data_IF_478396574919
#
_entry.id   IF_478396574919
#
_cell.length_a   1.000
_cell.length_b   1.000
_cell.length_c   1.000
_cell.angle_alpha   90.00
_cell.angle_beta   90.00
_cell.angle_gamma   90.00
#
_symmetry.space_group_name_H-M   'P 1'
#
loop_
_entity.id
_entity.type
_entity.pdbx_description
1 polymer ?
#
# COMPACT_ATOMS: atom_id res chain seq x y z
N UNK A 1 0.74 -8.08 13.99
CA UNK A 1 2.19 -7.74 13.23
C UNK A 1 2.38 -5.66 13.80
N UNK A 2 3.72 -5.83 14.42
CA UNK A 2 4.30 -4.56 14.89
C UNK A 2 3.93 -4.06 12.91
N UNK A 3 4.39 -4.52 12.50
CA UNK A 3 4.53 -3.45 10.29
C UNK A 3 2.95 -3.37 10.38
N UNK A 4 1.88 -3.78 10.21
CA UNK A 4 0.31 -3.68 9.70
C UNK A 4 -0.22 -2.40 11.31
N UNK A 5 0.53 -2.84 12.34
CA UNK A 5 0.02 -1.50 13.56
C UNK A 5 0.89 -0.02 13.12
N UNK A 6 1.90 -0.22 12.44
CA UNK A 6 2.38 1.21 11.84
C UNK A 6 2.06 1.42 10.76
N UNK A 7 1.73 0.81 10.00
CA UNK A 7 1.06 1.47 8.61
C UNK A 7 -0.31 1.65 8.87
N UNK A 8 -0.91 1.02 10.16
CA UNK A 8 -2.49 1.90 10.39
C UNK A 8 -2.05 3.21 11.15
N UNK A 9 -0.86 3.24 11.79
CA UNK A 9 -0.65 5.02 12.43
C UNK A 9 -0.34 5.65 10.82
N UNK A 10 0.37 5.37 10.25
CA UNK A 10 0.98 6.22 9.57
C UNK A 10 0.10 6.78 8.24
N UNK A 11 -1.04 5.73 8.03
CA UNK A 11 -2.35 6.49 7.33
C UNK A 11 -3.00 7.37 7.43
N UNK A 12 -3.03 7.19 9.43
CA UNK A 12 -3.47 8.56 9.57
C UNK A 12 -2.56 10.10 9.88
N UNK A 13 -1.51 9.48 9.55
CA UNK A 13 -0.73 10.66 9.25
C UNK A 13 -0.92 11.26 7.33
N UNK A 14 -1.23 10.23 6.65
CA UNK A 14 -1.71 10.64 5.26
C UNK A 14 -3.04 11.16 5.15
N UNK A 15 -4.05 10.78 6.07
CA UNK A 15 -5.19 11.61 6.32
C UNK A 15 -5.05 12.84 6.80
N UNK A 16 -4.09 13.10 7.86
CA UNK A 16 -3.99 14.68 8.07
C UNK A 16 -3.24 15.40 7.26
N UNK A 17 -2.01 14.60 5.97
CA UNK A 17 -1.35 15.43 5.28
C UNK A 17 -2.43 16.17 4.27
N UNK A 18 -3.76 15.26 3.87
CA UNK A 18 -5.10 15.36 2.71
C UNK A 18 -5.64 15.98 3.38
N UNK A 19 -5.83 16.25 4.79
CA UNK A 19 -6.88 17.19 4.97
C UNK A 19 -6.54 18.47 5.25
N UNK A 20 -5.27 19.14 5.65
CA UNK A 20 -4.52 19.87 6.36
C UNK A 20 -4.95 20.96 4.90
N UNK A 21 -5.87 22.26 4.74
CA UNK A 21 -5.27 23.04 3.77
C UNK A 21 -5.02 24.35 4.74
N UNK A 22 -5.25 23.90 6.33
CA UNK A 22 -4.98 24.78 6.93
C UNK A 22 -3.61 24.38 8.43
N UNK A 23 -2.81 24.63 8.95
CA UNK A 23 -1.87 24.97 10.33
C UNK A 23 -2.60 24.39 11.00
N UNK A 24 -2.26 23.32 11.65
CA UNK A 24 -2.62 23.10 13.04
C UNK A 24 -2.10 23.69 14.26
N UNK A 25 -2.79 23.53 15.26
CA UNK A 25 -2.13 24.21 16.54
C UNK A 25 -0.70 24.19 16.72
N UNK A 26 0.10 25.26 16.50
CA UNK A 26 1.45 25.92 16.88
C UNK A 26 2.11 25.92 15.37
N UNK A 27 0.96 26.13 14.25
CA UNK A 27 1.61 26.51 12.95
C UNK A 27 2.50 25.41 11.88
N UNK A 28 2.54 24.47 12.87
CA UNK A 28 2.63 23.15 11.82
C UNK A 28 2.03 21.98 11.34
N UNK A 29 2.19 22.29 10.30
CA UNK A 29 1.38 21.03 9.15
C UNK A 29 1.78 19.60 9.36
N UNK A 30 1.20 18.94 10.16
CA UNK A 30 1.68 17.14 9.84
C UNK A 30 1.39 16.97 8.50
N UNK A 31 2.73 16.24 8.19
CA UNK A 31 3.05 15.62 6.75
C UNK A 31 3.50 14.62 6.58
N UNK A 32 2.95 13.72 5.59
CA UNK A 32 4.15 12.53 5.47
C UNK A 32 5.37 12.83 4.95
N UNK A 33 6.56 12.06 6.05
CA UNK A 33 7.92 12.02 5.48
C UNK A 33 8.41 11.25 4.81
N UNK A 34 9.11 11.42 3.74
CA UNK A 34 10.29 10.63 3.09
C UNK A 34 11.26 9.40 4.04
N UNK A 35 10.84 9.38 5.18
CA UNK A 35 11.64 8.57 6.33
C UNK A 35 10.20 7.60 6.71
N UNK A 36 9.27 8.02 6.34
CA UNK A 36 8.11 6.77 6.30
C UNK A 36 8.17 5.87 5.36
N UNK A 37 8.06 6.68 4.05
CA UNK A 37 7.97 5.91 2.72
C UNK A 37 9.65 5.04 2.71
N UNK A 38 10.50 5.48 2.92
CA UNK A 38 12.03 4.50 3.23
C UNK A 38 11.61 3.10 3.86
N UNK A 39 10.84 3.88 5.09
CA UNK A 39 10.61 2.26 6.13
C UNK A 39 9.80 0.86 5.28
N UNK A 40 8.91 2.03 4.86
CA UNK A 40 7.97 1.05 3.72
C UNK A 40 8.70 0.33 2.92
N UNK A 41 9.27 0.95 2.28
CA UNK A 41 10.10 0.16 1.13
C UNK A 41 11.48 -0.68 1.70
N UNK A 42 11.73 -0.62 2.73
CA UNK A 42 12.64 -1.21 3.86
C UNK A 42 11.86 -2.73 3.92
N UNK A 43 10.31 -2.54 3.86
CA UNK A 43 9.71 -4.13 4.55
C UNK A 43 9.07 -4.68 3.49
N UNK A 44 8.87 -4.09 2.66
CA UNK A 44 8.96 -4.74 1.11
C UNK A 44 9.48 -5.68 0.81
N UNK A 45 11.26 -5.02 0.53
CA UNK A 45 12.48 -5.94 0.38
C UNK A 45 12.25 -6.93 1.57
N UNK A 46 12.10 -7.02 2.79
CA UNK A 46 12.29 -7.90 3.63
C UNK A 46 11.49 -8.58 3.48
N UNK A 47 10.38 -8.71 3.11
CA UNK A 47 9.26 -9.55 2.86
C UNK A 47 9.53 -10.24 1.09
N UNK A 48 9.88 -9.64 0.16
CA UNK A 48 10.21 -9.78 -0.82
C UNK A 48 11.31 -10.79 -1.14
N UNK A 49 12.55 -10.62 -0.11
CA UNK A 49 13.68 -11.38 -0.28
C UNK A 49 13.48 -12.81 -0.02
N UNK A 50 12.23 -13.34 0.90
CA UNK A 50 11.64 -14.25 0.89
C UNK A 50 10.97 -15.28 0.40
N UNK A 51 10.66 -14.54 -0.54
CA UNK A 51 9.67 -14.89 -1.91
C UNK A 51 10.46 -15.12 -3.59
N UNK A 52 9.99 -16.67 -3.85
CA UNK A 52 10.48 -16.94 -5.46
C UNK A 52 10.17 -15.66 -6.12
N UNK A 53 10.56 -15.78 -7.38
CA UNK A 53 10.30 -14.85 -8.23
C UNK A 53 8.73 -15.32 -8.85
N UNK A 54 7.93 -14.69 -9.40
CA UNK A 54 6.64 -14.97 -9.85
C UNK A 54 7.34 -15.14 -11.69
N UNK A 55 6.14 -16.48 -11.91
CA UNK A 55 6.13 -17.03 -13.12
C UNK A 55 4.76 -16.89 -13.89
N UNK A 56 4.01 -16.37 -12.99
CA UNK A 56 2.38 -15.81 -13.51
C UNK A 56 1.87 -15.04 -12.53
N UNK A 57 0.70 -14.09 -13.31
CA UNK A 57 0.04 -13.42 -12.24
C UNK A 57 -0.38 -14.06 -11.75
N UNK A 58 -0.91 -13.96 -10.19
CA UNK A 58 -1.67 -15.04 -8.86
C UNK A 58 -3.04 -13.92 -8.81
N UNK A 59 -4.01 -14.77 -8.25
CA UNK A 59 -5.39 -14.21 -8.15
C UNK A 59 -5.79 -13.89 -6.64
N UNK A 60 -6.37 -12.78 -6.44
CA UNK A 60 -6.64 -12.57 -4.82
C UNK A 60 -7.11 -13.66 -3.75
N UNK A 61 -6.11 -15.02 -3.78
CA UNK A 61 -7.12 -15.80 -3.03
C UNK A 61 -5.56 -16.19 -2.24
N UNK A 62 -5.94 -17.87 -1.60
CA UNK A 62 -5.45 -18.19 -0.80
C UNK A 62 -5.77 -18.40 0.67
N UNK A 63 -4.95 -18.30 1.57
CA UNK A 63 -5.03 -17.71 2.80
C UNK A 63 -6.56 -17.27 3.27
N UNK A 64 -6.74 -17.03 4.23
CA UNK A 64 -7.75 -15.78 4.28
C UNK A 64 -7.06 -14.14 4.85
N UNK A 65 -5.69 -14.00 5.38
CA UNK A 65 -5.10 -13.34 5.88
C UNK A 65 -4.24 -13.06 4.68
N UNK A 66 -4.05 -13.37 3.16
CA UNK A 66 -3.73 -13.39 2.10
C UNK A 66 -5.04 -12.60 1.26
N UNK A 67 -6.01 -13.29 1.20
CA UNK A 67 -7.45 -12.73 0.76
C UNK A 67 -7.39 -11.10 1.21
N UNK A 68 -7.38 -10.82 2.50
CA UNK A 68 -7.50 -9.89 3.19
C UNK A 68 -6.80 -8.86 2.63
N UNK A 69 -5.20 -9.10 2.53
CA UNK A 69 -3.92 -8.07 1.92
C UNK A 69 -4.93 -7.97 0.38
N UNK A 70 -5.01 -8.86 -0.25
CA UNK A 70 -5.20 -8.28 -1.31
C UNK A 70 -7.00 -7.53 -1.72
N UNK A 71 -7.87 -7.98 -0.53
CA UNK A 71 -8.62 -6.92 -0.63
C UNK A 71 -8.12 -5.36 -0.60
N UNK A 72 -7.42 -5.26 0.40
CA UNK A 72 -6.82 -3.72 1.09
C UNK A 72 -6.00 -2.98 -0.05
N UNK A 73 -5.45 -4.07 -0.99
CA UNK A 73 -4.59 -3.68 -2.01
C UNK A 73 -5.08 -2.70 -3.07
N UNK A 74 -6.93 -3.29 -3.27
CA UNK A 74 -7.99 -3.22 -4.46
C UNK A 74 -8.24 -1.35 -3.44
N UNK A 75 -8.09 -1.46 -2.42
CA UNK A 75 -9.06 -0.69 -2.15
C UNK A 75 -7.56 0.66 -2.02
N UNK A 76 -6.53 0.40 -1.57
CA UNK A 76 -5.50 1.52 -1.56
C UNK A 76 -5.06 1.99 -2.98
N UNK A 77 -5.57 0.97 -4.21
CA UNK A 77 -5.38 1.32 -5.28
C UNK A 77 -6.35 2.55 -6.06
N UNK A 78 -7.41 2.22 -5.07
CA UNK A 78 -8.63 3.26 -5.46
C UNK A 78 -7.99 4.62 -5.04
N UNK A 79 -8.25 4.84 -3.78
CA UNK A 79 -7.58 5.93 -2.53
C UNK A 79 -6.24 6.53 -3.96
N UNK A 80 -4.96 5.67 -4.31
CA UNK A 80 -4.10 6.15 -4.87
C UNK A 80 -4.49 6.59 -6.18
N UNK A 81 -5.79 6.23 -6.76
CA UNK A 81 -6.01 7.15 -8.03
C UNK A 81 -6.96 8.44 -7.85
N UNK A 82 -8.03 8.36 -6.68
CA UNK A 82 -8.53 9.24 -6.08
C UNK A 82 -7.62 10.55 -5.60
N UNK A 83 -6.21 10.13 -5.08
CA UNK A 83 -5.60 11.31 -4.92
C UNK A 83 -4.63 12.11 -5.57
N UNK A 84 -4.66 11.32 -6.96
CA UNK A 84 -3.60 11.77 -8.04
C UNK A 84 -4.68 12.56 -8.70
N UNK A 85 -6.20 12.43 -9.08
CA UNK A 85 -7.32 13.16 -9.33
C UNK A 85 -7.62 14.88 -8.32
N UNK A 86 -7.38 14.29 -7.34
CA UNK A 86 -7.22 15.53 -6.06
C UNK A 86 -6.01 16.63 -6.92
N UNK A 87 -4.87 15.86 -6.87
CA UNK A 87 -3.69 16.62 -6.93
C UNK A 87 -4.10 17.33 -8.31
N UNK A 88 -4.82 17.00 -9.39
CA UNK A 88 -4.80 17.78 -10.54
C UNK A 88 -6.31 19.61 -10.32
N UNK A 89 -6.68 19.30 -9.12
CA UNK A 89 -7.91 19.98 -8.89
C UNK A 89 -6.97 21.48 -8.43
N UNK A 90 -7.70 22.41 -8.82
CA UNK A 90 -7.56 23.81 -8.25
C UNK A 90 -7.26 23.96 -7.19
N UNK A 91 -6.60 24.46 -6.21
CA UNK A 91 -6.35 24.86 -4.95
C UNK A 91 -6.44 23.89 -4.11
N UNK A 92 -6.58 22.28 -4.57
CA UNK A 92 -6.37 21.11 -3.94
C UNK A 92 -4.80 21.01 -3.35
N UNK A 93 -4.32 20.47 -2.73
CA UNK A 93 -2.90 20.01 -2.53
C UNK A 93 -2.19 18.43 -2.18
N UNK A 94 -1.67 17.72 -2.98
CA UNK A 94 -1.41 16.40 -2.85
C UNK A 94 0.07 16.07 -2.55
N UNK A 95 0.90 15.99 -1.47
CA UNK A 95 2.33 15.97 -1.17
C UNK A 95 3.07 14.94 -1.94
N UNK A 96 3.95 14.58 -2.16
CA UNK A 96 4.75 13.56 -3.09
C UNK A 96 5.27 12.58 -2.51
N UNK A 97 5.36 12.61 -1.00
CA UNK A 97 5.31 11.71 0.12
C UNK A 97 4.30 11.10 0.47
N UNK A 98 3.16 11.79 0.13
CA UNK A 98 1.74 10.75 0.58
C UNK A 98 1.34 10.24 -0.34
N UNK A 99 1.89 10.44 -1.54
CA UNK A 99 0.87 9.41 -3.01
C UNK A 99 2.09 7.93 -3.19
N UNK A 100 3.36 9.10 -2.83
CA UNK A 100 4.57 7.56 -2.49
C UNK A 100 4.17 6.41 -1.67
N UNK A 101 4.31 7.23 -0.64
CA UNK A 101 3.41 6.09 0.42
C UNK A 101 2.21 5.23 0.36
N UNK A 102 1.11 5.69 -0.11
CA UNK A 102 0.27 4.81 -0.98
C UNK A 102 0.45 4.28 -1.74
N UNK A 103 1.32 4.72 -2.69
CA UNK A 103 1.90 3.83 -4.00
C UNK A 103 2.92 2.71 -2.79
N UNK A 104 3.43 2.96 -2.58
CA UNK A 104 4.30 1.44 -1.67
C UNK A 104 3.32 0.67 -1.02
N UNK A 105 2.87 1.73 -0.29
CA UNK A 105 1.54 0.29 0.84
C UNK A 105 0.87 -0.47 -0.33
N UNK A 106 0.43 -0.11 -1.72
CA UNK A 106 0.01 -1.22 -2.64
C UNK A 106 0.71 -2.54 -2.79
N UNK A 107 2.00 -2.06 -3.10
CA UNK A 107 3.05 -3.23 -3.15
C UNK A 107 3.41 -3.66 -2.01
N UNK A 108 3.72 -3.52 -0.89
CA UNK A 108 3.50 -3.97 0.58
C UNK A 108 2.54 -4.76 0.47
N UNK A 109 1.18 -4.56 0.02
CA UNK A 109 0.07 -5.37 0.29
C UNK A 109 -0.14 -6.75 -0.62
N UNK A 110 0.83 -6.36 -1.54
CA UNK A 110 0.78 -7.21 -2.43
C UNK A 110 1.74 -8.64 -2.18
N UNK A 111 3.44 -8.07 -1.61
CA UNK A 111 4.08 -9.05 -1.45
C UNK A 111 3.62 -9.64 0.10
N UNK A 112 2.88 -9.06 0.91
CA UNK A 112 2.24 -9.02 2.12
C UNK A 112 1.51 -10.39 2.40
N UNK A 113 0.49 -10.46 1.20
CA UNK A 113 -0.72 -11.27 0.56
C UNK A 113 0.50 -12.99 0.09
N UNK A 114 1.36 -12.62 -0.48
CA UNK A 114 2.20 -13.27 -1.14
C UNK A 114 2.79 -14.80 0.38
N UNK A 115 3.30 -13.45 1.05
CA UNK A 115 3.73 -14.20 2.18
C UNK A 115 3.06 -14.54 3.02
N UNK A 116 1.83 -13.95 3.63
CA UNK A 116 0.61 -14.85 3.83
C UNK A 116 0.00 -16.02 3.37
N UNK A 117 0.12 -16.74 1.98
CA UNK A 117 0.39 -17.55 1.32
C UNK A 117 1.58 -18.47 1.80
N UNK A 118 2.07 -19.16 2.66
CA UNK A 118 2.99 -19.80 2.62
C UNK A 118 4.37 -19.37 2.23
N UNK A 119 4.79 -17.99 2.47
CA UNK A 119 5.74 -17.47 1.17
C UNK A 119 5.78 -17.72 -0.19
N UNK A 120 4.28 -17.58 -0.90
CA UNK A 120 4.13 -18.01 -2.20
C UNK A 120 3.58 -19.20 -1.99
N UNK A 121 3.86 -20.00 -1.73
CA UNK A 121 3.55 -21.90 -1.88
C UNK A 121 2.23 -21.74 -2.09
N UNK A 122 1.24 -21.55 -1.47
CA UNK A 122 -0.25 -21.39 -1.48
C UNK A 122 -0.52 -19.96 -2.38
N UNK A 123 -0.02 -19.41 -3.47
CA UNK A 123 -0.19 -18.45 -4.27
C UNK A 123 -1.32 -19.10 -4.81
N UNK A 124 -2.55 -18.95 -5.54
CA UNK A 124 -3.49 -19.00 -6.63
C UNK A 124 -2.80 -18.19 -8.09
N UNK A 125 -2.24 -19.33 -8.90
CA UNK A 125 -1.45 -18.77 -9.92
C UNK A 125 -2.99 -18.90 -11.09
N UNK A 126 -2.97 -17.37 -11.92
CA UNK A 126 -3.81 -17.21 -13.29
C UNK A 126 -3.51 -18.51 -14.38
N UNK A 127 -3.98 -18.94 -14.85
CA UNK A 127 -4.05 -19.80 -15.95
C UNK A 127 -5.22 -18.88 -17.15
N UNK A 128 -4.13 -18.55 -18.00
CA UNK A 128 -4.35 -17.61 -19.26
C UNK A 128 -5.66 -18.64 -20.19
N UNK A 129 -6.79 -17.96 -20.40
CA UNK A 129 -8.00 -18.66 -21.07
C UNK A 129 -8.72 -19.90 -21.17
N UNK A 130 -8.42 -20.54 -19.47
CA UNK A 130 -8.54 -21.75 -19.00
C UNK A 130 -10.02 -22.05 -18.97
N UNK A 131 -11.05 -21.01 -19.22
CA UNK A 131 -12.29 -20.94 -19.74
C UNK A 131 -12.69 -20.47 -20.63
N UNK A 132 -12.07 -20.47 -22.14
CA UNK A 132 -12.18 -20.63 -23.16
C UNK A 132 -13.25 -21.77 -24.08
#
# INVERSE_FOLDING_TARGET
>A
DPALARIQNDLFDVEADLCLSEKGPGGARLTVTDAQVTWLEGEIDRLNDELAPLRSFILPGGTPAAAYMHLARTVCRRAERIMVELRDQPGETVTDASLKYVNRLSDFLFVAGRYANDKGARDVLWAPGQNR
#
